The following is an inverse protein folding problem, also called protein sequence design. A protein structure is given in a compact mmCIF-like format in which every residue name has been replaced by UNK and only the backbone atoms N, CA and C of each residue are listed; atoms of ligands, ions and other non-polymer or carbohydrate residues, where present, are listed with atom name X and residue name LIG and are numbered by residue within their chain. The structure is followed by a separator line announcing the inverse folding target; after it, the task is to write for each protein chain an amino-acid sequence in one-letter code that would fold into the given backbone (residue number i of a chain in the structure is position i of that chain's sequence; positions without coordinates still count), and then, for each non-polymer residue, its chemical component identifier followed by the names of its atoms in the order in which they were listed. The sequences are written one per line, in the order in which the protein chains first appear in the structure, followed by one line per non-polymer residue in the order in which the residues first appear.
data_IF_181396008737
#
_entry.id   IF_181396008737
#
_cell.length_a   1.000
_cell.length_b   1.000
_cell.length_c   1.000
_cell.angle_alpha   90.00
_cell.angle_beta   90.00
_cell.angle_gamma   90.00
#
_symmetry.space_group_name_H-M   'P 1'
#
loop_
_entity.id
_entity.type
_entity.pdbx_description
1 polymer ?
#
# COMPACT_ATOMS: atom_id res chain seq x y z
N UNK A 1 -48.37 12.60 25.18
CA UNK A 1 -48.23 10.95 24.80
C UNK A 1 -46.75 10.81 23.67
N UNK A 2 -45.99 10.06 24.64
CA UNK A 2 -44.08 9.81 24.43
C UNK A 2 -43.72 9.44 23.16
N UNK A 3 -43.23 10.42 22.67
CA UNK A 3 -42.08 9.31 21.42
C UNK A 3 -41.60 8.26 21.78
N UNK A 4 -41.64 7.34 20.53
CA UNK A 4 -40.44 6.20 20.08
C UNK A 4 -40.40 6.46 19.23
N UNK A 5 -39.50 7.38 18.26
CA UNK A 5 -38.98 7.27 17.48
C UNK A 5 -37.72 6.47 16.98
N UNK A 6 -37.81 5.11 17.12
CA UNK A 6 -36.44 3.89 16.77
C UNK A 6 -35.65 4.26 15.79
N UNK A 7 -34.85 4.74 16.06
CA UNK A 7 -33.66 5.55 14.97
C UNK A 7 -33.22 3.96 15.05
N UNK A 8 -32.66 3.45 13.68
CA UNK A 8 -31.91 2.94 12.86
C UNK A 8 -30.96 3.06 12.94
N UNK A 9 -30.01 2.34 13.85
CA UNK A 9 -29.19 2.34 13.60
C UNK A 9 -28.64 1.44 12.67
N UNK A 10 -27.51 2.36 11.31
CA UNK A 10 -26.32 1.54 10.71
C UNK A 10 -25.68 0.78 11.39
N UNK A 11 -25.62 -0.76 10.65
CA UNK A 11 -24.38 -1.48 10.52
C UNK A 11 -23.25 -0.68 10.81
N UNK A 12 -22.32 -0.38 11.59
CA UNK A 12 -20.79 0.13 11.51
C UNK A 12 -19.86 -1.22 12.32
N UNK A 13 -19.08 -1.35 11.37
CA UNK A 13 -17.92 -1.85 11.79
C UNK A 13 -16.81 -1.51 12.37
N UNK A 14 -16.43 -1.63 13.37
CA UNK A 14 -15.29 -1.13 13.94
C UNK A 14 -14.04 -1.79 13.69
N UNK A 15 -13.05 -1.57 13.30
CA UNK A 15 -11.85 -1.85 13.12
C UNK A 15 -10.56 -1.35 14.17
N UNK A 16 -9.91 -1.75 14.41
CA UNK A 16 -8.95 -1.08 15.10
C UNK A 16 -7.64 -0.22 14.07
N UNK A 17 -6.69 0.05 14.25
CA UNK A 17 -5.69 0.82 13.22
C UNK A 17 -4.90 -0.70 12.58
N UNK A 18 -4.58 -1.49 12.96
CA UNK A 18 -3.85 -3.48 12.77
C UNK A 18 -4.79 -3.27 11.78
N UNK A 19 -5.84 -4.10 12.23
CA UNK A 19 -7.19 -4.68 11.07
C UNK A 19 -7.45 -3.89 9.79
N UNK A 20 -7.03 -2.50 10.18
CA UNK A 20 -7.40 -1.82 9.14
C UNK A 20 -6.17 -1.57 7.86
N UNK A 21 -5.07 -1.37 8.43
CA UNK A 21 -3.66 -1.86 7.80
C UNK A 21 -3.75 -3.69 7.54
N UNK A 22 -4.07 -4.29 7.64
CA UNK A 22 -3.80 -5.75 7.22
C UNK A 22 -4.79 -5.76 6.06
N UNK A 23 -6.48 -5.08 6.38
CA UNK A 23 -7.49 -4.67 5.31
C UNK A 23 -6.87 -3.98 3.98
N UNK A 24 -6.02 -2.70 4.45
CA UNK A 24 -5.49 -2.01 3.07
C UNK A 24 -4.61 -2.62 2.53
N UNK A 25 -3.77 -3.52 3.02
CA UNK A 25 -2.62 -4.27 2.01
C UNK A 25 -3.28 -5.16 1.36
N UNK A 26 -3.90 -5.88 2.08
CA UNK A 26 -4.69 -7.07 1.42
C UNK A 26 -5.62 -6.53 -0.17
N UNK A 27 -6.41 -5.34 0.09
CA UNK A 27 -6.98 -5.15 -0.58
C UNK A 27 -6.39 -4.20 -2.25
N UNK A 28 -5.14 -3.34 -1.74
CA UNK A 28 -4.06 -2.79 -2.54
C UNK A 28 -3.05 -4.03 -2.76
N UNK A 29 -2.64 -4.94 -2.57
CA UNK A 29 -2.24 -6.08 -3.53
C UNK A 29 -3.18 -6.99 -4.06
N UNK A 30 -4.47 -7.06 -3.89
CA UNK A 30 -4.93 -7.91 -4.90
C UNK A 30 -5.34 -7.05 -6.62
N UNK A 31 -5.49 -5.48 -5.98
CA UNK A 31 -5.88 -4.55 -7.39
C UNK A 31 -4.42 -4.43 -8.00
N UNK A 32 -3.81 -4.24 -7.34
CA UNK A 32 -2.13 -4.30 -7.83
C UNK A 32 -1.95 -5.46 -8.69
N UNK A 33 -1.99 -7.25 -8.38
CA UNK A 33 -2.20 -8.05 -8.88
C UNK A 33 -3.16 -8.41 -9.63
N UNK A 34 -4.53 -7.84 -10.13
CA UNK A 34 -5.09 -7.64 -10.88
C UNK A 34 -4.83 -6.91 -12.17
N UNK A 35 -4.22 -5.93 -11.49
CA UNK A 35 -3.70 -4.82 -12.51
C UNK A 35 -2.57 -5.33 -13.72
N UNK A 36 -1.76 -5.90 -12.38
CA UNK A 36 -0.21 -6.54 -13.18
C UNK A 36 -0.59 -7.55 -14.40
N UNK A 37 -1.67 -8.39 -14.53
CA UNK A 37 -1.74 -9.31 -14.95
C UNK A 37 -2.70 -9.26 -15.72
N UNK A 38 -3.84 -8.16 -15.89
CA UNK A 38 -3.86 -7.37 -17.37
C UNK A 38 -2.99 -6.36 -18.40
N UNK A 39 -2.16 -6.32 -17.64
CA UNK A 39 -1.20 -5.27 -18.44
C UNK A 39 0.44 -6.14 -18.15
N UNK A 40 0.51 -7.24 -18.95
CA UNK A 40 1.27 -8.07 -19.06
C UNK A 40 2.54 -8.25 -18.13
N UNK A 41 2.68 -8.03 -16.65
CA UNK A 41 3.75 -8.05 -16.31
C UNK A 41 4.66 -6.63 -16.29
N UNK A 42 4.40 -5.30 -17.03
CA UNK A 42 5.20 -4.28 -17.53
C UNK A 42 4.48 -3.31 -16.83
N UNK A 43 4.79 -2.27 -15.93
CA UNK A 43 4.87 -1.40 -15.33
C UNK A 43 5.37 -0.11 -16.02
N UNK A 44 5.10 0.59 -16.82
CA UNK A 44 5.56 2.02 -17.23
C UNK A 44 5.59 3.00 -16.32
N UNK A 45 6.30 3.72 -15.55
CA UNK A 45 7.28 4.88 -14.84
C UNK A 45 6.86 6.13 -15.75
N UNK A 46 5.74 7.10 -15.27
CA UNK A 46 6.47 8.30 -16.10
C UNK A 46 7.61 8.62 -14.95
N UNK A 47 8.06 9.36 -16.39
CA UNK A 47 9.72 10.61 -16.00
C UNK A 47 9.37 11.74 -14.60
N UNK A 48 8.31 12.38 -14.73
CA UNK A 48 7.46 12.92 -13.30
C UNK A 48 7.11 12.22 -12.07
N UNK A 49 7.08 10.88 -12.11
CA UNK A 49 6.62 10.19 -10.77
C UNK A 49 7.83 10.49 -10.22
N UNK A 50 7.44 10.58 -8.56
CA UNK A 50 8.51 10.28 -7.95
C UNK A 50 9.05 9.26 -7.84
N UNK A 51 8.32 8.17 -7.96
CA UNK A 51 8.98 6.55 -8.29
C UNK A 51 9.90 6.51 -9.13
N UNK A 52 9.89 7.02 -10.86
CA UNK A 52 11.07 6.83 -11.29
C UNK A 52 11.96 7.51 -11.08
N UNK A 53 12.12 8.70 -10.18
CA UNK A 53 13.42 9.43 -9.68
C UNK A 53 14.24 8.60 -8.46
N UNK A 54 12.67 7.82 -7.77
CA UNK A 54 13.68 6.70 -6.75
C UNK A 54 14.26 5.44 -7.56
N UNK A 55 13.87 5.02 -8.46
CA UNK A 55 14.35 3.67 -9.52
C UNK A 55 15.60 4.47 -9.90
N UNK A 56 15.93 5.64 -10.94
CA UNK A 56 17.08 6.35 -11.00
C UNK A 56 18.33 6.28 -10.20
N UNK A 57 17.95 7.01 -9.20
CA UNK A 57 18.46 7.04 -7.63
C UNK A 57 19.33 5.87 -7.15
N UNK A 58 17.99 4.60 -7.10
CA UNK A 58 18.33 3.09 -6.97
C UNK A 58 19.56 2.46 -7.70
N UNK A 59 19.67 3.24 -9.16
CA UNK A 59 20.08 2.40 -10.40
C UNK A 59 21.83 2.77 -10.18
N UNK A 60 21.73 4.02 -10.08
CA UNK A 60 23.40 4.79 -9.79
C UNK A 60 23.95 4.39 -8.59
N UNK A 61 23.03 4.04 -7.39
CA UNK A 61 23.62 3.61 -6.06
C UNK A 61 24.45 1.76 -6.61
N UNK A 62 23.57 1.31 -7.39
CA UNK A 62 23.81 -0.09 -7.93
C UNK A 62 25.26 -0.06 -8.50
N UNK A 63 25.32 1.21 -9.36
CA UNK A 63 26.29 1.06 -10.74
C UNK A 63 27.79 1.51 -9.45
N UNK A 64 27.40 2.31 -8.16
CA UNK A 64 28.47 2.49 -7.63
C UNK A 64 28.89 1.69 -6.38
N UNK A 65 28.05 0.79 -6.36
CA UNK A 65 28.19 -0.61 -5.27
C UNK A 65 27.88 0.19 -3.64
N UNK A 66 26.67 1.02 -3.70
CA UNK A 66 26.60 1.97 -2.73
C UNK A 66 25.06 1.29 -1.62
N UNK A 67 24.51 0.38 -2.18
CA UNK A 67 23.22 -0.06 -1.97
C UNK A 67 22.97 -0.65 -1.13
N UNK A 68 22.85 -0.20 0.17
CA UNK A 68 22.65 -0.82 1.16
C UNK A 68 21.02 -1.26 1.57
N UNK A 69 20.78 -2.58 1.89
CA UNK A 69 19.74 -3.55 1.93
C UNK A 69 19.29 -3.58 3.07
N UNK A 70 18.26 -3.40 3.67
CA UNK A 70 17.66 -3.69 5.02
C UNK A 70 16.92 -4.90 5.02
N UNK A 71 16.51 -5.76 5.74
CA UNK A 71 15.82 -6.90 5.97
C UNK A 71 14.86 -6.25 6.83
N UNK A 72 13.58 -6.59 6.74
CA UNK A 72 11.88 -6.85 7.08
C UNK A 72 12.21 -6.06 8.47
N UNK A 73 12.56 -7.07 9.37
CA UNK A 73 13.38 -6.76 10.95
C UNK A 73 13.96 -5.69 10.90
N UNK A 74 15.03 -5.23 10.30
CA UNK A 74 15.64 -4.11 10.56
C UNK A 74 14.77 -2.65 10.98
N UNK A 75 13.71 -2.81 9.47
CA UNK A 75 12.74 -1.67 9.33
C UNK A 75 11.48 -1.64 10.10
N UNK A 76 11.07 -2.99 10.62
CA UNK A 76 9.56 -2.61 10.86
C UNK A 76 9.72 -3.25 12.22
N UNK A 77 11.14 -3.56 12.59
CA UNK A 77 10.96 -4.17 14.36
C UNK A 77 12.19 -3.02 15.56
N UNK A 78 12.34 -1.56 14.68
CA UNK A 78 12.81 -0.97 15.15
C UNK A 78 11.84 0.07 16.23
#
# INVERSE_FOLDING_TARGET
MSNDAAATRDPSVTLNVQQLEEVIRKVVREELMAFATQEQGIFRLDKDSPLYKDMEDILERKKSNQLTFHTHEEVWNG
#
